data_IF_705473493534
#
_entry.id   IF_705473493534
#
_cell.length_a   1.000
_cell.length_b   1.000
_cell.length_c   1.000
_cell.angle_alpha   90.00
_cell.angle_beta   90.00
_cell.angle_gamma   90.00
#
_symmetry.space_group_name_H-M   'P 1'
#
loop_
_entity.id
_entity.type
_entity.pdbx_description
1 polymer ?
#
# COMPACT_ATOMS: atom_id res chain seq x y z
N UNK A 1 39.66 -16.53 -18.62
CA UNK A 1 38.60 -15.95 -18.02
C UNK A 1 38.80 -15.36 -16.62
N UNK A 2 39.24 -13.67 -16.92
CA UNK A 2 39.18 -13.06 -15.60
C UNK A 2 38.25 -11.89 -15.34
N UNK A 3 38.05 -12.09 -14.30
CA UNK A 3 36.95 -11.14 -13.29
C UNK A 3 37.84 -9.72 -13.10
N UNK A 4 37.66 -8.44 -13.46
CA UNK A 4 37.93 -7.23 -13.33
C UNK A 4 36.49 -6.22 -13.20
N UNK A 5 35.52 -7.16 -12.49
CA UNK A 5 34.73 -6.12 -11.81
C UNK A 5 35.20 -5.40 -10.65
N UNK A 6 34.63 -4.33 -9.98
CA UNK A 6 35.23 -3.45 -9.49
C UNK A 6 33.78 -1.92 -8.21
N UNK A 7 33.71 -1.38 -8.22
CA UNK A 7 32.74 -0.74 -7.39
C UNK A 7 31.97 -0.18 -8.47
N UNK A 8 32.48 0.42 -9.66
CA UNK A 8 32.00 0.98 -10.50
C UNK A 8 31.26 -0.24 -11.60
N UNK A 9 31.00 -1.47 -11.16
CA UNK A 9 30.18 -2.25 -12.19
C UNK A 9 30.83 -3.76 -12.26
N UNK A 10 30.04 -4.67 -12.82
CA UNK A 10 30.90 -5.68 -12.78
C UNK A 10 30.84 -6.18 -14.21
N UNK A 11 32.37 -6.77 -14.37
CA UNK A 11 32.68 -6.86 -15.61
C UNK A 11 33.97 -8.04 -15.39
N UNK A 12 33.16 -8.94 -16.60
CA UNK A 12 33.75 -10.43 -17.18
C UNK A 12 34.20 -10.44 -18.24
N UNK A 13 35.59 -10.61 -18.30
CA UNK A 13 36.43 -10.96 -19.68
C UNK A 13 37.00 -12.11 -19.91
N UNK A 14 36.44 -12.79 -21.53
CA UNK A 14 36.55 -14.27 -21.60
C UNK A 14 37.42 -14.00 -22.72
N UNK A 15 39.24 -14.11 -22.58
CA UNK A 15 39.91 -14.42 -23.55
C UNK A 15 39.56 -15.46 -24.69
N UNK A 16 39.49 -15.41 -25.39
CA UNK A 16 39.26 -15.88 -27.13
C UNK A 16 40.75 -16.67 -27.92
N UNK A 17 40.50 -18.09 -27.76
CA UNK A 17 41.99 -18.82 -28.79
C UNK A 17 41.98 -17.72 -30.08
N UNK A 18 43.31 -18.05 -30.67
CA UNK A 18 43.26 -16.68 -31.77
C UNK A 18 42.51 -17.13 -32.90
N UNK A 19 42.48 -18.94 -33.28
CA UNK A 19 42.33 -19.55 -34.51
C UNK A 19 40.66 -20.02 -34.05
N UNK A 20 40.02 -19.11 -33.24
CA UNK A 20 38.63 -19.35 -32.36
C UNK A 20 37.78 -18.54 -33.09
N UNK A 21 36.77 -18.61 -33.80
CA UNK A 21 35.48 -17.45 -33.96
C UNK A 21 34.64 -17.13 -32.88
N UNK A 22 35.05 -16.19 -32.66
CA UNK A 22 34.14 -15.66 -31.27
C UNK A 22 32.80 -16.05 -31.11
N UNK A 23 31.72 -15.69 -32.65
CA UNK A 23 30.46 -15.89 -32.58
C UNK A 23 29.62 -16.81 -32.33
N UNK A 24 30.94 -17.96 -32.58
CA UNK A 24 30.47 -19.55 -32.47
C UNK A 24 30.64 -19.90 -30.85
N UNK A 25 31.63 -19.53 -30.25
CA UNK A 25 32.09 -19.74 -28.75
C UNK A 25 30.76 -19.08 -27.96
N UNK A 26 30.66 -17.52 -28.41
CA UNK A 26 29.27 -17.23 -27.34
C UNK A 26 27.96 -17.38 -27.87
N UNK A 27 27.93 -18.49 -28.98
CA UNK A 27 26.50 -18.95 -29.10
C UNK A 27 26.91 -20.09 -28.19
N UNK A 28 27.99 -20.99 -28.18
CA UNK A 28 27.93 -22.21 -27.24
C UNK A 28 27.74 -21.98 -26.11
N UNK A 29 28.40 -20.47 -25.14
CA UNK A 29 28.18 -20.13 -24.16
C UNK A 29 27.15 -20.08 -23.92
N UNK A 30 26.06 -19.44 -24.44
CA UNK A 30 24.36 -18.60 -24.39
C UNK A 30 24.14 -20.24 -24.02
N UNK A 31 24.32 -21.63 -24.99
CA UNK A 31 23.68 -22.49 -25.08
C UNK A 31 23.86 -23.79 -23.60
N UNK A 32 25.03 -23.63 -23.71
CA UNK A 32 26.20 -24.42 -22.38
C UNK A 32 25.85 -23.55 -21.50
N UNK A 33 25.47 -22.70 -20.41
CA UNK A 33 25.96 -22.14 -19.58
C UNK A 33 24.68 -21.07 -19.04
N UNK A 34 24.92 -20.36 -18.08
CA UNK A 34 23.41 -19.61 -17.28
C UNK A 34 23.00 -18.05 -17.89
N UNK A 35 24.51 -18.22 -18.96
CA UNK A 35 24.22 -16.51 -19.77
C UNK A 35 22.77 -16.45 -20.65
N UNK A 36 21.92 -17.60 -20.98
CA UNK A 36 21.02 -17.25 -21.04
C UNK A 36 20.08 -18.27 -20.72
N UNK A 37 18.77 -17.85 -20.18
CA UNK A 37 17.78 -18.92 -19.33
C UNK A 37 16.46 -18.74 -20.04
N UNK A 38 15.32 -19.41 -19.64
CA UNK A 38 14.11 -19.26 -20.01
C UNK A 38 13.81 -18.77 -18.79
N UNK A 39 12.52 -17.94 -18.47
CA UNK A 39 11.81 -17.93 -16.89
C UNK A 39 10.16 -18.06 -17.75
N UNK A 40 9.59 -18.84 -16.91
CA UNK A 40 8.06 -19.04 -17.33
C UNK A 40 7.59 -18.59 -16.30
N UNK A 41 6.68 -17.90 -17.04
CA UNK A 41 5.72 -16.58 -15.80
C UNK A 41 4.15 -17.43 -16.01
N UNK A 42 4.05 -17.45 -14.95
CA UNK A 42 2.77 -18.15 -14.28
C UNK A 42 2.10 -17.47 -13.20
N UNK A 43 1.29 -16.28 -13.74
CA UNK A 43 0.01 -15.69 -12.93
C UNK A 43 -1.20 -16.34 -12.25
N UNK A 44 -0.36 -16.80 -11.56
CA UNK A 44 -1.48 -17.58 -10.44
C UNK A 44 -1.54 -16.60 -8.56
N UNK A 45 -2.72 -16.48 -8.57
CA UNK A 45 -3.06 -15.17 -7.03
C UNK A 45 -4.35 -15.80 -6.73
N UNK A 46 -4.40 -15.51 -5.37
CA UNK A 46 -5.51 -15.89 -4.91
C UNK A 46 -6.93 -14.68 -5.14
N UNK A 47 -7.61 -15.00 -5.31
CA UNK A 47 -8.85 -14.19 -5.70
C UNK A 47 -10.29 -14.38 -4.86
N UNK A 48 -10.43 -13.31 -3.60
CA UNK A 48 -11.26 -14.13 -2.97
C UNK A 48 -11.32 -15.41 -2.04
N UNK A 49 -9.90 -15.85 -1.63
CA UNK A 49 -9.41 -17.05 -0.85
C UNK A 49 -9.37 -18.34 -1.87
N UNK A 50 -9.72 -18.15 -3.17
CA UNK A 50 -9.38 -19.02 -4.17
C UNK A 50 -8.43 -19.29 -5.40
N UNK A 51 -7.34 -19.75 -5.24
CA UNK A 51 -5.94 -19.91 -6.52
C UNK A 51 -6.95 -19.17 -7.62
N UNK A 52 -6.34 -18.47 -8.68
CA UNK A 52 -6.66 -18.30 -10.24
C UNK A 52 -5.82 -18.07 -11.07
N UNK A 53 -5.46 -18.13 -12.15
CA UNK A 53 -4.55 -17.93 -12.92
C UNK A 53 -5.40 -16.72 -14.05
N UNK A 54 -4.66 -15.70 -14.07
CA UNK A 54 -4.74 -14.71 -14.01
C UNK A 54 -4.03 -14.17 -15.12
N UNK A 55 -4.92 -12.98 -16.11
CA UNK A 55 -3.97 -12.48 -16.79
C UNK A 55 -3.75 -10.66 -16.73
N UNK A 56 -3.13 -10.05 -17.44
CA UNK A 56 -2.58 -8.72 -16.88
C UNK A 56 -3.76 -7.79 -16.73
N UNK A 57 -4.81 -8.20 -17.44
CA UNK A 57 -6.52 -6.99 -16.91
C UNK A 57 -6.68 -7.65 -16.01
N UNK A 58 -7.08 -8.68 -15.67
CA UNK A 58 -7.85 -9.57 -14.15
C UNK A 58 -6.92 -9.03 -13.13
N UNK A 59 -5.25 -8.95 -13.57
CA UNK A 59 -4.75 -8.29 -12.04
C UNK A 59 -5.00 -6.62 -11.95
N UNK A 60 -5.16 -6.10 -12.99
CA UNK A 60 -4.98 -4.79 -12.63
C UNK A 60 -6.71 -4.64 -12.14
N UNK A 61 -7.64 -5.28 -12.76
CA UNK A 61 -8.89 -5.30 -12.09
C UNK A 61 -9.35 -5.52 -10.42
N UNK A 62 -8.45 -6.84 -10.33
CA UNK A 62 -8.05 -6.93 -8.84
C UNK A 62 -7.75 -5.67 -7.74
N UNK A 63 -6.91 -5.30 -8.79
CA UNK A 63 -6.26 -4.08 -7.80
C UNK A 63 -7.26 -2.84 -7.81
N UNK A 64 -8.25 -2.47 -8.76
CA UNK A 64 -8.56 -1.19 -9.43
C UNK A 64 -9.84 -1.43 -8.14
N UNK A 65 -10.68 -2.93 -8.07
CA UNK A 65 -11.71 -3.41 -7.01
C UNK A 65 -10.86 -2.95 -5.92
N UNK A 66 -10.31 -3.37 -4.84
CA UNK A 66 -9.56 -3.18 -3.97
C UNK A 66 -9.07 -1.69 -3.73
N UNK A 67 -9.14 -1.05 -4.53
CA UNK A 67 -8.45 0.76 -4.13
C UNK A 67 -9.90 1.12 -3.72
N UNK A 68 -10.75 0.56 -4.88
CA UNK A 68 -11.98 1.24 -4.78
C UNK A 68 -12.64 1.10 -2.60
N UNK A 69 -12.43 0.24 -2.64
CA UNK A 69 -13.37 -0.31 -1.71
C UNK A 69 -12.63 0.24 -0.12
N UNK A 70 -10.73 0.43 -0.31
CA UNK A 70 -10.41 1.02 0.22
C UNK A 70 -10.28 2.34 0.52
N UNK A 71 -10.95 2.97 -0.69
CA UNK A 71 -11.22 4.42 -0.64
C UNK A 71 -12.64 4.45 0.46
N UNK A 72 -13.74 3.99 -0.34
CA UNK A 72 -14.96 4.19 0.47
C UNK A 72 -15.01 3.80 2.17
N UNK A 73 -13.90 3.13 2.48
CA UNK A 73 -13.91 3.11 4.05
C UNK A 73 -13.12 3.63 4.58
N UNK A 74 -12.31 4.76 4.14
CA UNK A 74 -11.52 5.50 4.55
C UNK A 74 -12.32 6.71 4.38
N UNK A 75 -13.08 7.21 3.69
CA UNK A 75 -14.22 8.49 3.41
C UNK A 75 -15.19 8.33 4.63
N UNK A 76 -15.53 6.68 4.93
CA UNK A 76 -16.75 6.46 5.85
C UNK A 76 -16.55 6.59 7.12
N UNK A 77 -14.96 6.48 7.44
CA UNK A 77 -14.23 6.52 8.33
C UNK A 77 -13.85 8.42 8.55
N UNK A 78 -13.58 9.03 7.99
CA UNK A 78 -13.45 10.24 7.77
C UNK A 78 -14.70 11.25 8.24
N UNK A 79 -15.62 10.58 7.37
CA UNK A 79 -17.37 11.13 7.36
C UNK A 79 -17.60 11.08 8.79
N UNK A 80 -17.69 9.42 9.82
CA UNK A 80 -17.52 9.61 11.08
C UNK A 80 -16.85 10.58 12.06
N UNK A 81 -15.90 10.65 11.82
CA UNK A 81 -15.28 11.60 12.57
C UNK A 81 -15.49 13.04 12.06
N UNK A 82 -15.61 13.66 11.32
CA UNK A 82 -16.28 14.94 11.17
C UNK A 82 -17.70 15.02 11.70
N UNK A 83 -19.09 14.17 11.37
CA UNK A 83 -19.87 14.03 12.26
C UNK A 83 -19.62 13.97 13.71
N UNK A 84 -19.11 13.11 14.36
CA UNK A 84 -18.44 13.26 16.20
C UNK A 84 -17.73 14.24 16.45
N UNK A 85 -17.46 15.40 15.47
CA UNK A 85 -16.60 16.06 15.80
C UNK A 85 -17.82 17.69 15.96
N UNK A 86 -18.56 17.50 14.51
CA UNK A 86 -19.77 18.48 14.26
C UNK A 86 -20.55 18.34 15.55
N UNK A 87 -20.81 17.19 16.28
CA UNK A 87 -22.39 16.85 17.30
C UNK A 87 -21.43 17.85 18.99
N UNK A 88 -20.37 17.24 18.88
CA UNK A 88 -19.67 18.05 19.86
C UNK A 88 -19.83 19.35 20.11
N UNK A 89 -19.10 20.13 18.53
CA UNK A 89 -19.41 21.46 18.49
C UNK A 89 -20.58 22.02 18.49
N UNK A 90 -21.75 21.71 18.45
CA UNK A 90 -23.07 21.82 17.95
C UNK A 90 -22.98 21.93 19.82
N UNK A 91 -23.21 20.99 20.34
CA UNK A 91 -23.53 20.92 21.72
C UNK A 91 -22.59 22.54 22.61
N UNK A 92 -21.26 22.59 22.27
CA UNK A 92 -21.00 24.15 22.72
C UNK A 92 -21.48 25.25 22.38
N UNK A 93 -21.77 25.26 21.10
CA UNK A 93 -22.44 26.15 20.68
C UNK A 93 -23.56 26.89 21.70
N UNK A 94 -24.33 25.69 21.45
CA UNK A 94 -25.74 25.80 22.77
C UNK A 94 -25.57 26.67 23.82
N UNK A 95 -24.37 25.69 24.16
CA UNK A 95 -23.93 25.65 25.75
C UNK A 95 -23.28 27.40 25.63
N UNK A 96 -22.59 28.01 24.90
CA UNK A 96 -21.97 29.26 24.95
C UNK A 96 -23.48 30.53 24.87
N UNK A 97 -24.41 29.90 23.92
CA UNK A 97 -25.72 30.73 24.01
C UNK A 97 -26.43 31.17 25.52
N UNK A 98 -26.17 29.76 25.83
CA UNK A 98 -27.12 30.06 27.43
C UNK A 98 -26.26 30.24 28.10
N UNK A 99 -25.19 30.73 28.42
CA UNK A 99 -23.61 30.85 29.19
C UNK A 99 -24.19 31.07 30.81
N UNK A 100 -25.03 31.95 30.84
CA UNK A 100 -25.78 32.07 32.29
C UNK A 100 -26.66 31.07 32.80
N UNK A 101 -27.62 30.52 31.77
CA UNK A 101 -28.34 29.21 32.66
C UNK A 101 -27.46 28.22 33.00
N UNK A 102 -26.29 28.05 31.97
CA UNK A 102 -25.23 26.31 32.53
C UNK A 102 -24.69 27.11 33.58
N UNK A 103 -23.98 27.94 33.67
CA UNK A 103 -23.79 28.50 35.17
C UNK A 103 -24.43 28.33 36.17
N UNK A 104 -25.58 28.64 36.40
CA UNK A 104 -26.60 28.19 37.61
C UNK A 104 -26.64 27.20 37.61
N UNK A 105 -27.20 26.07 36.51
CA UNK A 105 -27.21 24.81 36.95
C UNK A 105 -26.08 24.23 37.94
N UNK A 106 -25.17 24.07 36.81
CA UNK A 106 -23.34 24.08 37.48
C UNK A 106 -23.22 24.66 38.83
N UNK A 107 -23.94 25.90 39.23
CA UNK A 107 -23.74 25.88 40.77
C UNK A 107 -24.55 25.66 41.50
N UNK A 108 -25.72 25.31 41.41
CA UNK A 108 -27.11 24.77 41.65
C UNK A 108 -26.85 23.32 41.87
N UNK A 109 -26.00 22.38 41.82
CA UNK A 109 -25.98 21.13 41.59
C UNK A 109 -25.21 20.67 42.50
N UNK A 110 -25.10 19.67 43.39
CA UNK A 110 -24.42 19.41 44.15
C UNK A 110 -23.17 18.20 43.82
N UNK A 111 -23.06 18.04 42.59
CA UNK A 111 -22.23 17.46 42.19
C UNK A 111 -22.56 17.36 40.54
N UNK A 112 -21.03 16.95 40.05
CA UNK A 112 -21.22 16.77 38.32
C UNK A 112 -22.26 15.90 37.34
N UNK A 113 -22.62 14.60 38.34
CA UNK A 113 -24.23 14.04 37.88
C UNK A 113 -25.09 14.53 37.77
N UNK A 114 -25.51 15.17 38.60
CA UNK A 114 -26.68 15.80 39.54
C UNK A 114 -26.59 17.21 38.21
N UNK A 115 -25.66 17.64 38.11
CA UNK A 115 -25.65 18.55 37.04
C UNK A 115 -25.87 18.43 35.40
N UNK A 116 -25.40 17.30 35.40
CA UNK A 116 -26.04 16.59 33.83
C UNK A 116 -26.84 16.31 33.67
N UNK A 117 -27.89 15.66 35.16
CA UNK A 117 -29.53 14.95 34.61
C UNK A 117 -30.54 16.67 34.84
N UNK A 118 -30.15 17.29 34.99
CA UNK A 118 -30.89 18.28 34.97
C UNK A 118 -30.72 19.33 33.61
#
# INVERSE_FOLDING_TARGET
MNDESDRSGMRIVVDIKRDANSSVVLNKLYKLTALQSSFSVNNIALVNGRPKLLNLKDLIKAFVDHRHDVVIRRTKFELKKAEERAHILEGLIIASDNIDEVIAIIKSSMNPQDAIER
#
